data_IF_487481268939
#
_entry.id   IF_487481268939
#
_cell.length_a   1.000
_cell.length_b   1.000
_cell.length_c   1.000
_cell.angle_alpha   90.00
_cell.angle_beta   90.00
_cell.angle_gamma   90.00
#
_symmetry.space_group_name_H-M   'P 1'
#
loop_
_entity.id
_entity.type
_entity.pdbx_description
1 polymer ?
#
# COMPACT_ATOMS: atom_id res chain seq x y z
N UNK A 1 -7.77 -3.41 16.32
CA UNK A 1 -7.04 -2.60 15.14
C UNK A 1 -7.33 -2.27 13.95
N UNK A 2 -7.92 -1.21 13.20
CA UNK A 2 -8.30 -1.36 11.86
C UNK A 2 -7.15 -1.10 11.31
N UNK A 3 -6.73 -1.62 10.32
CA UNK A 3 -5.57 -0.98 9.40
C UNK A 3 -6.79 -0.43 8.00
N UNK A 4 -6.50 1.03 8.21
CA UNK A 4 -7.15 1.14 6.99
C UNK A 4 -5.59 1.41 5.58
N UNK A 5 -5.63 0.46 5.29
CA UNK A 5 -4.47 0.47 4.41
C UNK A 5 -5.09 1.19 3.43
N UNK A 6 -4.39 2.39 3.22
CA UNK A 6 -4.58 2.64 1.44
C UNK A 6 -3.43 3.37 0.92
N UNK A 7 -3.33 2.89 0.01
CA UNK A 7 -2.45 2.77 -1.37
C UNK A 7 -2.81 3.98 -2.73
N UNK A 8 -2.41 4.97 -2.50
CA UNK A 8 -2.56 5.21 -3.68
C UNK A 8 -1.28 5.29 -4.97
N UNK A 9 -1.97 3.88 -5.98
CA UNK A 9 -1.26 3.95 -6.77
C UNK A 9 -0.72 5.51 -7.75
N UNK A 10 0.37 5.51 -8.05
CA UNK A 10 0.83 6.88 -8.79
C UNK A 10 0.76 6.23 -9.85
N UNK A 11 -0.29 6.81 -10.99
CA UNK A 11 -0.06 6.62 -12.34
C UNK A 11 0.43 7.91 -12.76
N UNK A 12 1.33 8.13 -13.27
CA UNK A 12 1.79 8.95 -14.47
C UNK A 12 1.15 9.73 -15.02
N UNK A 13 0.25 10.28 -14.82
CA UNK A 13 -0.56 11.49 -16.07
C UNK A 13 -0.20 12.82 -15.84
N UNK A 14 0.63 13.19 -17.07
CA UNK A 14 0.46 14.82 -16.75
C UNK A 14 -0.86 15.57 -17.03
N UNK A 15 -0.95 16.73 -15.90
CA UNK A 15 -1.86 18.03 -16.27
C UNK A 15 -3.21 17.69 -16.86
N UNK A 16 -4.27 18.26 -15.56
CA UNK A 16 -5.80 18.97 -15.36
C UNK A 16 -6.75 17.63 -14.86
N UNK A 17 -7.08 18.65 -13.72
CA UNK A 17 -8.34 18.05 -12.98
C UNK A 17 -8.15 17.03 -12.12
N UNK A 18 -8.20 17.59 -10.38
CA UNK A 18 -7.93 16.93 -9.38
C UNK A 18 -9.88 16.10 -9.69
N UNK A 19 -9.68 15.23 -9.80
CA UNK A 19 -10.69 13.82 -9.82
C UNK A 19 -9.83 12.83 -8.16
N UNK A 20 -10.57 13.06 -7.16
CA UNK A 20 -10.75 11.99 -6.56
C UNK A 20 -11.54 10.78 -6.95
N UNK A 21 -10.00 10.10 -6.72
CA UNK A 21 -10.51 8.37 -7.55
C UNK A 21 -11.35 7.99 -6.50
N UNK A 22 -12.66 7.78 -6.15
CA UNK A 22 -13.50 6.97 -5.28
C UNK A 22 -12.84 5.31 -5.16
N UNK A 23 -12.41 5.11 -3.99
CA UNK A 23 -12.55 3.35 -3.58
C UNK A 23 -13.55 3.07 -3.50
N UNK A 24 -14.56 2.11 -4.13
CA UNK A 24 -15.32 1.43 -3.83
C UNK A 24 -14.73 0.40 -2.99
N UNK A 25 -15.76 0.09 -2.34
CA UNK A 25 -15.47 -1.09 -1.05
C UNK A 25 -16.56 -1.52 -1.83
N UNK A 26 -15.82 -3.62 -1.20
CA UNK A 26 -16.55 -4.57 -1.05
C UNK A 26 -17.39 -5.09 -2.60
N UNK A 27 -16.12 -4.82 -3.86
CA UNK A 27 -16.35 -5.36 -5.12
C UNK A 27 -16.26 -6.64 -5.19
N UNK A 28 -16.79 -7.11 -6.34
CA UNK A 28 -16.08 -8.46 -7.09
C UNK A 28 -15.09 -8.02 -7.46
N UNK A 29 -14.36 -8.72 -7.19
CA UNK A 29 -13.01 -8.88 -8.57
C UNK A 29 -13.19 -9.26 -9.68
N UNK A 30 -12.30 -9.04 -10.55
CA UNK A 30 -12.66 -9.94 -11.74
C UNK A 30 -11.88 -11.23 -11.88
N UNK A 31 -12.03 -12.34 -12.32
CA UNK A 31 -12.15 -13.51 -11.87
C UNK A 31 -10.40 -14.08 -12.37
N UNK A 32 -10.16 -13.49 -13.25
CA UNK A 32 -8.45 -12.97 -13.20
C UNK A 32 -7.70 -12.78 -12.29
N UNK A 33 -8.07 -11.31 -11.60
CA UNK A 33 -7.23 -10.92 -10.34
C UNK A 33 -7.42 -11.99 -9.21
N UNK A 34 -9.21 -12.57 -8.69
CA UNK A 34 -9.11 -13.50 -7.82
C UNK A 34 -8.48 -14.71 -8.03
N UNK A 35 -8.20 -15.47 -9.41
CA UNK A 35 -7.47 -16.19 -9.51
C UNK A 35 -5.80 -16.03 -9.29
N UNK A 36 -4.77 -15.11 -9.60
CA UNK A 36 -4.02 -14.61 -9.45
C UNK A 36 -3.83 -14.49 -7.90
N UNK A 37 -4.76 -13.76 -7.01
CA UNK A 37 -4.49 -13.44 -6.02
C UNK A 37 -4.17 -14.97 -4.97
N UNK A 38 -5.50 -15.85 -5.27
CA UNK A 38 -5.23 -17.17 -4.61
C UNK A 38 -4.20 -18.17 -4.84
N UNK A 39 -3.86 -18.06 -6.47
CA UNK A 39 -2.19 -18.31 -6.27
C UNK A 39 -1.04 -17.93 -5.95
N UNK A 40 -1.10 -16.50 -5.57
CA UNK A 40 -0.04 -16.18 -5.22
C UNK A 40 0.28 -16.31 -3.36
N UNK A 41 -1.14 -15.95 -2.74
CA UNK A 41 -1.20 -16.02 -1.37
C UNK A 41 -2.46 -17.26 -1.26
N UNK A 42 -2.07 -18.35 -1.09
CA UNK A 42 -2.73 -20.07 -1.42
C UNK A 42 -3.26 -19.88 0.30
N UNK A 43 -2.36 -19.01 1.63
CA UNK A 43 -2.72 -19.37 3.04
C UNK A 43 -3.85 -18.21 3.11
N UNK A 44 -3.99 -17.03 2.32
CA UNK A 44 -4.78 -15.68 2.68
C UNK A 44 -6.06 -15.94 3.06
N UNK A 45 -6.04 -15.37 3.98
CA UNK A 45 -7.66 -15.58 5.06
C UNK A 45 -8.20 -14.02 5.01
N UNK A 46 -9.85 -13.73 5.07
CA UNK A 46 -10.35 -12.59 4.98
C UNK A 46 -10.24 -11.40 4.13
N UNK A 47 -10.19 -12.00 3.01
CA UNK A 47 -9.97 -11.23 1.57
C UNK A 47 -11.08 -10.23 1.66
N UNK A 48 -10.98 -9.01 1.38
CA UNK A 48 -11.89 -7.58 0.94
C UNK A 48 -11.44 -6.87 -0.41
N UNK A 49 -11.97 -7.50 -1.20
CA UNK A 49 -11.79 -6.41 -2.43
C UNK A 49 -12.23 -5.17 -2.41
N UNK A 50 -11.55 -4.13 -2.89
CA UNK A 50 -12.11 -2.57 -3.36
C UNK A 50 -11.52 -2.10 -4.84
N UNK A 51 -12.06 -1.56 -5.71
CA UNK A 51 -11.37 -1.19 -6.64
C UNK A 51 -11.02 0.27 -6.59
N UNK A 52 -9.80 0.64 -7.35
CA UNK A 52 -9.12 1.51 -7.30
C UNK A 52 -8.40 2.24 -8.46
N UNK A 53 -9.03 3.01 -9.08
CA UNK A 53 -8.58 3.82 -10.11
C UNK A 53 -9.33 2.26 -11.58
N UNK A 54 -8.01 1.71 -12.14
CA UNK A 54 -8.43 0.63 -13.57
C UNK A 54 -7.86 -0.56 -12.38
N UNK A 55 -7.45 -0.81 -11.18
CA UNK A 55 -6.99 -1.94 -10.46
C UNK A 55 -7.82 -2.11 -9.33
N UNK A 56 -7.58 -3.60 -8.98
CA UNK A 56 -8.08 -3.93 -7.97
C UNK A 56 -7.25 -4.16 -6.48
N UNK A 57 -7.64 -3.40 -5.56
CA UNK A 57 -6.87 -3.60 -4.06
C UNK A 57 -7.26 -5.25 -3.34
N UNK A 58 -7.05 -5.61 -2.89
CA UNK A 58 -7.36 -6.72 -1.75
C UNK A 58 -6.78 -6.35 -0.35
N UNK A 59 -7.16 -6.52 0.42
CA UNK A 59 -6.79 -6.64 1.93
C UNK A 59 -7.18 -7.52 2.38
N UNK A 60 -5.92 -8.37 2.85
CA UNK A 60 -6.10 -9.82 3.55
C UNK A 60 -5.27 -10.36 4.86
N UNK A 61 -5.38 -10.85 5.43
CA UNK A 61 -4.83 -11.56 6.24
C UNK A 61 -4.18 -12.61 6.01
N UNK A 62 -2.34 -12.56 5.73
CA UNK A 62 -1.77 -14.20 6.12
C UNK A 62 -0.67 -14.46 7.12
N UNK A 63 -0.75 -15.67 7.63
CA UNK A 63 -0.52 -15.70 9.23
C UNK A 63 -1.03 -15.06 10.02
N UNK A 64 -0.11 -14.00 10.52
CA UNK A 64 -0.54 -13.24 11.65
C UNK A 64 -0.48 -11.85 10.92
N UNK A 65 -0.10 -11.67 9.83
CA UNK A 65 -0.08 -10.42 9.19
C UNK A 65 -1.15 -10.12 8.40
N UNK A 66 -1.18 -8.70 8.59
CA UNK A 66 -2.35 -7.71 7.77
C UNK A 66 -1.47 -7.34 6.77
N UNK A 67 -2.38 -7.70 5.48
CA UNK A 67 -1.49 -7.43 3.96
C UNK A 67 -2.84 -6.78 3.28
N UNK A 68 -2.08 -5.97 2.02
CA UNK A 68 -2.59 -5.80 0.82
C UNK A 68 -1.98 -6.04 -0.43
N UNK A 69 -2.86 -6.63 -1.19
CA UNK A 69 -2.17 -6.57 -2.61
C UNK A 69 -3.30 -5.81 -3.91
N UNK A 70 -2.49 -5.47 -5.11
CA UNK A 70 -3.08 -4.67 -5.70
C UNK A 70 -2.64 -5.74 -7.13
N UNK A 71 -3.72 -6.09 -8.05
CA UNK A 71 -3.80 -6.68 -9.04
C UNK A 71 -4.43 -5.85 -10.40
N UNK A 72 -4.14 -6.10 -11.68
CA UNK A 72 -4.56 -5.35 -12.98
C UNK A 72 -6.43 -6.50 -13.18
N UNK A 73 -7.17 -5.70 -13.77
CA UNK A 73 -8.41 -6.75 -13.86
C UNK A 73 -8.16 -7.98 -14.95
N UNK A 74 -6.52 -7.85 -15.72
CA UNK A 74 -6.25 -9.27 -16.49
C UNK A 74 -5.38 -10.12 -15.35
N UNK A 75 -5.42 -9.90 -14.26
CA UNK A 75 -4.57 -10.90 -13.04
C UNK A 75 -3.00 -10.60 -13.29
N UNK A 76 -2.34 -9.23 -13.27
CA UNK A 76 -1.21 -8.74 -13.00
C UNK A 76 -1.51 -8.48 -11.72
N UNK A 77 -0.21 -8.84 -11.40
CA UNK A 77 0.43 -8.35 -9.84
C UNK A 77 0.99 -6.99 -10.23
N UNK A 78 0.45 -6.18 -9.25
CA UNK A 78 0.96 -4.65 -9.70
C UNK A 78 1.87 -4.40 -8.59
N UNK A 79 1.67 -4.63 -6.84
CA UNK A 79 2.32 -4.71 -5.76
C UNK A 79 1.62 -5.08 -4.55
N UNK A 80 2.28 -5.53 -3.57
CA UNK A 80 2.18 -6.21 -2.11
C UNK A 80 2.28 -5.02 -1.64
N UNK A 81 2.24 -4.67 -0.08
CA UNK A 81 2.14 -4.21 1.15
C UNK A 81 1.98 -4.95 2.41
N UNK A 82 3.01 -5.15 2.85
CA UNK A 82 3.03 -5.85 4.39
C UNK A 82 3.52 -4.69 5.48
N UNK A 83 2.43 -4.94 6.60
CA UNK A 83 2.95 -4.08 7.36
C UNK A 83 3.88 -5.20 8.22
N UNK A 84 4.98 -3.63 8.97
CA UNK A 84 6.25 -4.33 9.83
C UNK A 84 6.10 -3.20 10.92
N UNK A 85 7.34 -4.08 11.45
CA UNK A 85 7.51 -3.23 13.08
C UNK A 85 7.94 -1.88 12.90
N UNK A 86 7.47 -0.82 13.38
CA UNK A 86 8.11 0.34 13.03
C UNK A 86 9.49 0.88 12.98
N UNK A 87 10.27 -0.56 14.36
CA UNK A 87 11.87 -0.68 14.34
C UNK A 87 12.16 -1.56 12.90
N UNK A 88 11.45 -1.55 11.95
CA UNK A 88 12.02 -2.40 11.07
C UNK A 88 12.14 -1.39 9.65
N UNK A 89 11.62 0.09 10.09
CA UNK A 89 11.87 0.94 8.71
C UNK A 89 13.95 0.83 8.48
N UNK A 90 14.14 1.71 7.57
CA UNK A 90 14.85 1.89 6.87
C UNK A 90 16.00 2.86 8.28
N UNK A 91 17.36 2.99 8.40
CA UNK A 91 18.06 4.30 9.34
C UNK A 91 17.53 5.84 8.19
N UNK A 92 17.38 6.73 9.56
CA UNK A 92 17.21 8.04 8.92
C UNK A 92 15.66 8.49 8.86
N UNK A 93 14.67 7.53 8.70
CA UNK A 93 13.37 7.38 8.58
C UNK A 93 12.59 8.26 9.97
N UNK A 94 12.91 7.61 11.06
CA UNK A 94 12.82 8.13 12.17
C UNK A 94 13.26 9.39 12.58
N UNK A 95 14.60 9.90 12.01
CA UNK A 95 15.33 11.31 12.06
C UNK A 95 14.55 12.45 10.95
N UNK A 96 14.28 11.80 10.16
CA UNK A 96 13.24 12.72 9.08
C UNK A 96 12.07 12.94 9.58
N UNK A 97 11.43 12.04 10.23
CA UNK A 97 9.61 11.98 10.83
C UNK A 97 10.06 13.24 12.51
N UNK A 98 10.90 13.43 13.13
CA UNK A 98 11.47 13.95 13.96
C UNK A 98 11.75 15.35 13.53
N UNK A 99 12.39 15.46 12.77
CA UNK A 99 12.73 16.57 12.02
C UNK A 99 11.68 17.94 11.14
N UNK A 100 11.04 16.90 10.57
CA UNK A 100 9.95 17.45 9.06
C UNK A 100 8.57 17.15 9.51
N UNK A 101 8.07 16.62 10.78
CA UNK A 101 6.78 16.07 11.02
C UNK A 101 6.09 15.96 12.51
N UNK A 102 7.00 17.14 13.14
CA UNK A 102 6.86 16.95 14.70
C UNK A 102 5.95 15.81 15.54
N UNK A 103 5.77 14.81 15.01
CA UNK A 103 5.32 13.02 15.43
C UNK A 103 6.27 12.23 15.72
N UNK A 104 5.64 11.19 15.56
CA UNK A 104 6.37 10.12 15.72
C UNK A 104 6.02 8.54 14.87
N UNK A 105 6.35 8.00 14.35
CA UNK A 105 5.83 6.49 13.45
C UNK A 105 4.63 6.25 14.50
N UNK A 106 3.21 6.15 13.38
CA UNK A 106 2.41 5.02 14.40
C UNK A 106 2.51 3.72 14.10
N UNK A 107 2.74 3.18 12.72
CA UNK A 107 2.43 2.04 11.98
C UNK A 107 3.31 2.71 10.61
N UNK A 108 3.58 1.30 10.08
CA UNK A 108 4.79 1.24 9.35
C UNK A 108 4.21 -0.17 7.87
N UNK A 109 4.49 0.41 7.15
CA UNK A 109 4.48 -1.13 5.93
C UNK A 109 5.51 -1.41 4.59
N UNK A 110 5.83 -2.18 4.03
CA UNK A 110 6.97 -2.18 3.01
C UNK A 110 6.16 -2.51 2.01
N UNK A 111 6.29 -1.85 1.21
CA UNK A 111 5.67 -2.11 -0.20
C UNK A 111 6.81 -2.99 -1.69
N UNK A 112 6.40 -3.49 -1.93
CA UNK A 112 6.97 -4.25 -3.05
C UNK A 112 5.96 -4.05 -4.75
N UNK A 113 6.94 -3.56 -5.48
CA UNK A 113 6.50 -3.77 -6.60
C UNK A 113 6.76 -4.40 -7.72
N UNK A 114 5.99 -4.72 -8.76
CA UNK A 114 6.45 -6.27 -9.85
C UNK A 114 7.45 -5.69 -10.53
N UNK A 115 7.82 -4.26 -10.23
CA UNK A 115 9.33 -3.85 -11.13
C UNK A 115 10.67 -3.96 -10.16
N UNK A 116 10.49 -4.49 -9.14
CA UNK A 116 11.42 -5.23 -7.89
C UNK A 116 11.70 -3.55 -6.88
N UNK A 117 10.89 -2.82 -7.28
CA UNK A 117 11.55 -1.36 -6.57
C UNK A 117 10.49 -1.42 -5.05
N UNK A 118 11.49 -1.47 -3.78
CA UNK A 118 10.87 -1.17 -2.48
C UNK A 118 10.53 0.23 -2.16
N UNK A 119 9.57 0.22 -1.13
CA UNK A 119 9.48 1.26 -0.99
C UNK A 119 9.04 0.63 1.00
N UNK A 120 8.95 1.96 1.58
CA UNK A 120 8.26 2.14 3.47
C UNK A 120 7.71 3.36 3.00
N UNK A 121 6.57 2.42 4.26
CA UNK A 121 5.39 3.88 4.19
C UNK A 121 5.54 4.12 6.00
N UNK A 122 5.38 5.31 6.29
CA UNK A 122 5.73 5.43 7.85
C UNK A 122 3.81 6.16 7.76
N UNK A 123 3.28 6.24 8.74
CA UNK A 123 1.82 6.76 9.60
C UNK A 123 2.85 7.46 10.39
N UNK A 124 2.26 8.86 10.34
CA UNK A 124 2.77 10.09 10.94
C UNK A 124 1.62 11.12 11.24
N UNK A 125 0.67 10.92 11.86
CA UNK A 125 -0.58 12.41 12.02
C UNK A 125 -1.48 11.88 11.30
N UNK A 126 -1.65 11.03 10.74
CA UNK A 126 -2.50 10.46 10.15
C UNK A 126 -2.22 10.85 8.27
N UNK A 127 -1.07 11.13 7.93
CA UNK A 127 -0.67 11.14 6.63
C UNK A 127 0.51 9.85 6.89
N UNK A 128 0.69 9.20 5.38
CA UNK A 128 1.43 8.37 4.98
C UNK A 128 2.44 8.89 4.83
N UNK A 129 4.00 8.66 4.80
CA UNK A 129 5.17 9.41 4.19
C UNK A 129 5.81 8.03 3.43
N UNK A 130 5.97 8.29 2.40
CA UNK A 130 6.73 7.42 1.44
C UNK A 130 8.37 7.65 1.20
N UNK A 131 9.07 6.56 1.53
CA UNK A 131 10.50 6.60 1.42
C UNK A 131 11.01 5.43 0.78
N UNK A 132 12.44 5.80 -0.49
CA UNK A 132 12.87 4.42 -0.61
C UNK A 132 13.50 3.44 0.08
N UNK A 133 14.29 2.41 -0.57
CA UNK A 133 14.91 1.36 0.51
C UNK A 133 16.01 1.65 1.14
N UNK A 134 15.88 2.81 1.30
CA UNK A 134 17.84 3.47 1.85
C UNK A 134 16.88 4.34 2.68
N UNK A 135 15.29 4.60 2.92
CA UNK A 135 14.89 5.87 3.88
C UNK A 135 14.98 6.96 3.74
N UNK A 136 15.11 7.08 2.53
CA UNK A 136 15.34 8.82 1.45
C UNK A 136 13.75 8.71 1.50
N UNK A 137 13.27 10.01 2.14
CA UNK A 137 11.80 10.46 1.79
C UNK A 137 11.29 10.83 -0.02
N UNK A 138 10.61 10.47 -0.78
CA UNK A 138 9.49 10.38 -1.69
C UNK A 138 8.69 11.17 -1.97
N UNK A 139 7.41 11.26 -1.06
CA UNK A 139 6.54 12.41 -1.21
C UNK A 139 5.71 11.75 0.14
N UNK A 140 4.95 12.82 0.52
CA UNK A 140 3.48 12.33 1.26
C UNK A 140 2.43 11.59 0.46
N UNK A 141 1.82 10.99 0.82
CA UNK A 141 0.40 10.16 0.45
C UNK A 141 -0.92 10.79 0.80
N UNK A 142 -1.87 10.95 0.22
CA UNK A 142 -2.90 11.99 0.74
C UNK A 142 -3.78 11.14 0.41
N UNK A 143 -4.98 10.72 1.67
CA UNK A 143 -6.23 10.08 1.77
C UNK A 143 -6.97 11.11 0.44
#
# INVERSE_FOLDING_TARGET
>A
MKLYLMMAVASFVTFAGFSQEKKEKNVKAPDAAEAAFKKTFPTATKAKWEKEGENYEVNFVDGKKEMAAVFSASGNWVETEEEIAVSALPAGVDAYVKQQHKGSVKEASKITKANGEINYEAEVNKQDLVFDKDGKFLKVEKD
#
